data_IF_176322751676
#
_entry.id   IF_176322751676
#
_cell.length_a   1.000
_cell.length_b   1.000
_cell.length_c   1.000
_cell.angle_alpha   90.00
_cell.angle_beta   90.00
_cell.angle_gamma   90.00
#
_symmetry.space_group_name_H-M   'P 1'
#
loop_
_entity.id
_entity.type
_entity.pdbx_description
1 polymer ?
#
# COMPACT_ATOMS: atom_id res chain seq x y z
N UNK A 1 -53.95 13.63 -10.32
CA UNK A 1 -53.11 12.06 -9.82
C UNK A 1 -52.81 12.22 -11.59
N UNK A 2 -51.75 11.60 -11.93
CA UNK A 2 -50.14 11.61 -11.21
C UNK A 2 -49.78 11.87 -11.76
N UNK A 3 -48.57 12.61 -11.09
CA UNK A 3 -47.35 13.00 -11.66
C UNK A 3 -46.08 12.10 -12.40
N UNK A 4 -45.20 12.26 -13.71
CA UNK A 4 -44.03 11.61 -13.56
C UNK A 4 -43.57 12.47 -14.80
N UNK A 5 -42.57 13.40 -14.96
CA UNK A 5 -41.30 13.36 -14.00
C UNK A 5 -40.14 13.86 -15.15
N UNK A 6 -40.09 15.19 -14.35
CA UNK A 6 -39.00 16.30 -15.29
C UNK A 6 -37.30 15.27 -15.54
N UNK A 7 -36.66 14.61 -16.28
CA UNK A 7 -35.51 14.39 -16.70
C UNK A 7 -34.81 14.45 -17.59
N UNK A 8 -35.05 15.45 -18.31
CA UNK A 8 -34.84 15.04 -19.97
C UNK A 8 -33.56 16.38 -20.10
N UNK A 9 -32.87 17.00 -19.35
CA UNK A 9 -31.39 18.22 -19.54
C UNK A 9 -30.51 17.70 -18.88
N UNK A 10 -29.91 16.99 -18.34
CA UNK A 10 -29.17 16.58 -18.37
C UNK A 10 -28.62 15.63 -18.82
N UNK A 11 -27.22 15.87 -19.77
CA UNK A 11 -26.61 14.81 -20.58
C UNK A 11 -26.47 15.22 -21.66
N UNK A 12 -26.56 16.49 -22.21
CA UNK A 12 -25.63 16.91 -23.54
C UNK A 12 -24.15 17.60 -22.94
N UNK A 13 -23.34 16.11 -22.21
CA UNK A 13 -22.08 16.12 -22.35
C UNK A 13 -21.59 14.86 -22.92
N UNK A 14 -21.54 14.52 -24.05
CA UNK A 14 -20.62 13.56 -24.29
C UNK A 14 -19.38 13.63 -24.30
N UNK A 15 -18.92 12.64 -23.32
CA UNK A 15 -17.66 11.80 -23.56
C UNK A 15 -16.71 12.77 -24.22
N UNK A 16 -16.24 13.64 -23.70
CA UNK A 16 -14.70 14.44 -23.91
C UNK A 16 -13.94 13.53 -23.06
N UNK A 17 -13.36 12.77 -23.00
CA UNK A 17 -12.38 11.73 -22.17
C UNK A 17 -11.49 12.37 -21.77
N UNK A 18 -11.49 13.06 -20.40
CA UNK A 18 -10.82 13.60 -19.68
C UNK A 18 -9.98 13.09 -19.85
N UNK A 19 -8.58 13.31 -20.24
CA UNK A 19 -7.40 12.62 -20.77
C UNK A 19 -6.33 13.47 -19.16
N UNK A 20 -6.19 12.65 -17.87
CA UNK A 20 -5.55 12.99 -16.87
C UNK A 20 -4.38 11.94 -16.63
N UNK A 21 -3.32 13.16 -16.74
CA UNK A 21 -2.04 11.97 -16.65
C UNK A 21 -1.75 12.16 -14.90
N UNK A 22 -1.31 10.50 -14.40
CA UNK A 22 -0.91 10.25 -13.18
C UNK A 22 0.12 10.12 -13.27
N UNK A 23 1.05 11.14 -12.39
CA UNK A 23 2.61 10.58 -12.03
C UNK A 23 3.05 10.36 -10.89
N UNK A 24 2.06 10.25 -9.87
CA UNK A 24 1.86 9.76 -8.35
C UNK A 24 1.07 8.73 -8.50
N UNK A 25 1.23 7.94 -6.52
CA UNK A 25 0.00 6.74 -6.41
C UNK A 25 -1.32 7.97 -5.71
N UNK A 26 -0.21 9.63 -5.46
CA UNK A 26 -1.50 10.17 -4.10
C UNK A 26 -2.58 11.05 -5.40
N UNK A 27 -2.27 10.71 -6.58
CA UNK A 27 -3.08 11.74 -7.69
C UNK A 27 -4.26 10.28 -7.62
N UNK A 28 -3.78 9.10 -7.41
CA UNK A 28 -4.63 8.40 -8.02
C UNK A 28 -6.23 8.20 -6.57
N UNK A 29 -5.82 8.25 -5.35
CA UNK A 29 -6.32 8.64 -3.99
C UNK A 29 -7.57 9.12 -4.67
N UNK A 30 -7.84 10.23 -5.19
CA UNK A 30 -8.83 11.05 -5.21
C UNK A 30 -9.88 10.43 -6.33
N UNK A 31 -9.00 9.55 -7.07
CA UNK A 31 -9.50 9.65 -8.41
C UNK A 31 -10.37 7.86 -8.23
N UNK A 32 -9.81 7.22 -7.52
CA UNK A 32 -10.79 6.35 -6.96
C UNK A 32 -11.95 6.58 -6.25
N UNK A 33 -11.61 7.86 -5.41
CA UNK A 33 -12.77 8.17 -4.48
C UNK A 33 -13.94 8.85 -5.25
N UNK A 34 -13.47 9.22 -6.13
CA UNK A 34 -14.55 9.72 -7.39
C UNK A 34 -15.06 9.05 -8.03
N UNK A 35 -14.61 7.79 -8.98
CA UNK A 35 -15.50 7.03 -9.74
C UNK A 35 -16.15 5.81 -8.87
N UNK A 36 -16.10 5.75 -7.39
CA UNK A 36 -16.96 5.07 -6.49
C UNK A 36 -18.15 5.84 -6.28
N UNK A 37 -18.14 7.34 -6.01
CA UNK A 37 -19.04 7.79 -5.92
C UNK A 37 -20.10 7.90 -7.39
N UNK A 38 -19.07 7.78 -8.22
CA UNK A 38 -19.94 8.17 -10.14
C UNK A 38 -20.43 6.80 -10.14
N UNK A 39 -20.11 5.50 -9.52
CA UNK A 39 -20.80 4.31 -9.40
C UNK A 39 -21.81 4.73 -8.84
N UNK A 40 -22.27 5.35 -7.40
CA UNK A 40 -22.84 5.53 -6.60
C UNK A 40 -22.95 4.16 -5.25
N UNK A 41 -21.54 3.96 -5.26
CA UNK A 41 -21.17 2.94 -4.31
C UNK A 41 -20.87 3.63 -3.07
N UNK A 42 -21.07 3.03 -1.27
CA UNK A 42 -20.86 3.54 -0.25
C UNK A 42 -19.32 3.01 -0.39
N UNK A 43 -18.38 3.08 0.74
CA UNK A 43 -17.43 2.31 1.16
C UNK A 43 -17.91 0.92 1.74
N UNK A 44 -19.25 0.99 2.52
CA UNK A 44 -19.84 0.11 2.96
C UNK A 44 -20.19 -1.64 1.56
N UNK A 45 -20.81 -0.80 0.55
CA UNK A 45 -20.62 -1.51 -0.47
C UNK A 45 -20.01 -2.12 -1.00
N UNK A 46 -18.31 -1.03 -1.25
CA UNK A 46 -17.16 -1.69 -1.63
C UNK A 46 -16.81 -2.92 -1.00
N UNK A 47 -17.00 -2.22 0.54
CA UNK A 47 -16.15 -3.52 1.58
C UNK A 47 -17.22 -4.84 1.34
N UNK A 48 -18.64 -5.10 1.29
CA UNK A 48 -18.99 -5.72 0.71
C UNK A 48 -18.93 -6.22 -0.25
N UNK A 49 -18.70 -6.23 -1.33
CA UNK A 49 -18.14 -6.25 -2.88
C UNK A 49 -16.31 -7.38 -2.73
N UNK A 50 -15.80 -6.68 -1.96
CA UNK A 50 -14.48 -6.87 -1.39
C UNK A 50 -14.22 -8.25 -0.71
N UNK A 51 -15.40 -8.80 0.06
CA UNK A 51 -15.67 -9.57 1.26
C UNK A 51 -14.52 -8.88 2.41
N UNK A 52 -14.72 -7.76 2.36
CA UNK A 52 -13.88 -6.84 4.36
C UNK A 52 -14.41 -5.91 4.66
N UNK A 53 -13.89 -5.55 6.02
CA UNK A 53 -14.88 -4.81 7.06
C UNK A 53 -14.76 -2.97 5.83
N UNK A 54 -15.82 -2.74 6.18
CA UNK A 54 -15.62 -0.98 6.00
C UNK A 54 -14.58 -0.45 5.93
N UNK A 55 -14.45 -0.58 7.26
CA UNK A 55 -12.88 0.11 7.95
C UNK A 55 -11.69 0.20 7.21
N UNK A 56 -11.57 -1.41 6.72
CA UNK A 56 -10.82 -2.11 5.92
C UNK A 56 -10.30 -1.16 4.36
N UNK A 57 -11.91 -1.17 3.99
CA UNK A 57 -12.07 -0.28 2.27
C UNK A 57 -11.42 1.27 2.67
N UNK A 58 -11.99 1.74 4.07
CA UNK A 58 -11.58 2.87 4.28
C UNK A 58 -10.25 3.21 4.24
N UNK A 59 -9.62 2.34 4.84
CA UNK A 59 -8.00 2.36 5.11
C UNK A 59 -7.04 2.35 3.59
N UNK A 60 -7.73 1.34 2.73
CA UNK A 60 -7.07 1.25 1.25
C UNK A 60 -7.53 2.57 0.25
N UNK A 61 -8.61 3.53 0.52
CA UNK A 61 -8.98 4.55 0.01
C UNK A 61 -7.62 5.72 0.57
N UNK A 62 -7.44 5.57 1.97
CA UNK A 62 -6.77 7.06 2.90
C UNK A 62 -4.97 6.46 2.03
N UNK A 63 -4.48 4.87 1.99
CA UNK A 63 -3.44 4.66 1.49
C UNK A 63 -3.45 3.73 0.89
N UNK A 64 -3.62 4.02 -1.19
CA UNK A 64 -3.61 3.28 -1.74
C UNK A 64 -1.83 2.95 -1.49
N UNK A 65 -0.55 3.19 -1.36
CA UNK A 65 0.25 2.88 -1.57
C UNK A 65 0.88 1.24 -0.80
N UNK A 66 -0.41 1.03 0.57
CA UNK A 66 -0.02 -0.26 1.09
C UNK A 66 -0.96 -1.25 0.34
N UNK A 67 -1.81 -1.33 -1.05
CA UNK A 67 -2.31 -1.90 -1.44
C UNK A 67 -1.78 -2.64 -2.50
N UNK A 68 -2.01 -3.96 -2.73
CA UNK A 68 -1.16 -4.57 -3.74
C UNK A 68 -1.85 -4.24 -5.49
N UNK A 69 -1.03 -4.50 -6.27
CA UNK A 69 -1.22 -3.95 -7.46
C UNK A 69 -3.19 -4.98 -7.88
N UNK A 70 -2.80 -6.08 -7.66
CA UNK A 70 -3.87 -6.84 -7.94
C UNK A 70 -5.25 -6.47 -7.36
N UNK A 71 -5.03 -6.03 -6.28
CA UNK A 71 -6.28 -5.68 -5.36
C UNK A 71 -6.75 -4.08 -5.69
N UNK A 72 -5.62 -3.08 -6.19
CA UNK A 72 -6.36 -1.87 -6.73
C UNK A 72 -7.21 -2.15 -8.17
N UNK A 73 -6.26 -3.24 -8.60
CA UNK A 73 -7.63 -3.98 -10.12
C UNK A 73 -8.34 -4.28 -10.34
N UNK A 74 -8.74 -4.97 -8.92
CA UNK A 74 -9.86 -5.88 -8.63
C UNK A 74 -11.30 -4.73 -7.61
N UNK A 75 -10.58 -3.50 -7.86
CA UNK A 75 -11.35 -2.45 -7.02
C UNK A 75 -11.83 -1.61 -7.99
N UNK A 76 -11.57 -1.61 -9.46
CA UNK A 76 -11.28 -0.79 -10.18
C UNK A 76 -12.16 -1.36 -11.22
N UNK A 77 -12.48 -2.68 -11.57
CA UNK A 77 -13.67 -3.74 -11.78
C UNK A 77 -14.84 -3.66 -11.75
N UNK A 78 -14.83 -3.61 -9.92
CA UNK A 78 -15.79 -3.10 -9.74
C UNK A 78 -16.36 -2.23 -9.74
N UNK A 79 -15.47 -0.74 -10.03
CA UNK A 79 -16.49 0.46 -10.86
C UNK A 79 -16.56 0.57 -12.06
N UNK A 80 -16.37 -0.80 -12.53
CA UNK A 80 -16.27 -0.90 -14.42
C UNK A 80 -15.26 0.41 -14.77
N UNK A 81 -14.26 0.27 -14.72
CA UNK A 81 -13.01 1.54 -14.29
C UNK A 81 -11.58 0.65 -15.31
N UNK A 82 -11.49 1.60 -16.15
CA UNK A 82 -10.17 1.05 -17.01
C UNK A 82 -9.26 1.69 -17.01
N UNK A 83 -7.70 1.45 -17.28
CA UNK A 83 -6.35 1.78 -17.00
C UNK A 83 -5.78 1.17 -18.44
N UNK A 84 -5.48 2.64 -19.01
CA UNK A 84 -4.79 2.71 -20.58
C UNK A 84 -3.09 2.77 -19.90
N UNK A 85 -2.93 2.23 -20.63
CA UNK A 85 -1.06 2.84 -20.84
C UNK A 85 -0.46 2.63 -22.44
N UNK A 86 0.42 4.05 -22.56
CA UNK A 86 0.99 4.66 -23.32
C UNK A 86 2.62 4.41 -23.24
N UNK A 87 2.86 4.31 -23.92
CA UNK A 87 4.32 4.72 -24.55
C UNK A 87 5.08 6.64 -24.18
N UNK A 88 5.96 6.67 -23.32
CA UNK A 88 6.07 7.73 -23.41
C UNK A 88 6.75 8.27 -24.40
N UNK A 89 6.77 9.72 -24.98
CA UNK A 89 7.10 10.27 -25.98
C UNK A 89 8.92 9.90 -26.49
N UNK A 90 8.81 9.42 -27.51
CA UNK A 90 10.23 9.11 -27.45
C UNK A 90 11.62 10.11 -27.61
N UNK A 91 11.25 11.40 -27.17
CA UNK A 91 11.75 12.10 -26.82
C UNK A 91 12.41 12.57 -25.39
N UNK A 92 11.68 11.82 -24.39
CA UNK A 92 11.61 11.70 -22.98
C UNK A 92 12.40 11.10 -22.52
N UNK A 93 13.58 11.87 -22.15
CA UNK A 93 15.10 11.10 -21.78
C UNK A 93 14.35 10.62 -20.10
N UNK A 94 14.69 9.34 -19.61
CA UNK A 94 14.60 9.12 -18.30
C UNK A 94 14.74 9.85 -17.18
N UNK A 95 14.26 10.36 -16.10
CA UNK A 95 14.85 11.25 -14.69
C UNK A 95 15.97 10.67 -14.76
N UNK A 96 17.21 10.67 -14.72
CA UNK A 96 18.49 10.12 -14.47
C UNK A 96 18.89 9.89 -12.56
N UNK A 97 17.84 10.87 -11.71
CA UNK A 97 17.39 10.94 -10.33
C UNK A 97 16.52 9.62 -10.01
N UNK A 98 15.91 8.74 -11.20
CA UNK A 98 15.06 7.32 -10.16
C UNK A 98 16.58 6.38 -10.38
N UNK A 99 16.86 6.84 -9.53
CA UNK A 99 17.75 5.03 -9.10
C UNK A 99 16.99 4.57 -8.26
N UNK A 100 16.65 3.14 -8.52
CA UNK A 100 16.45 1.92 -7.76
C UNK A 100 16.94 1.96 -6.56
N UNK A 101 16.70 2.20 -5.48
CA UNK A 101 17.06 2.12 -4.34
C UNK A 101 17.58 0.81 -3.38
N UNK A 102 18.24 0.45 -3.96
CA UNK A 102 18.99 -0.56 -3.73
C UNK A 102 19.59 -0.38 -2.29
N UNK A 103 18.71 -1.67 -1.58
CA UNK A 103 19.23 -1.57 0.06
C UNK A 103 20.79 -1.79 0.14
N UNK A 104 21.23 -1.16 0.97
CA UNK A 104 22.92 -0.78 1.12
C UNK A 104 22.72 -2.61 1.63
N UNK A 105 23.92 -3.44 1.15
CA UNK A 105 24.13 -4.54 2.41
C UNK A 105 24.69 -3.84 3.44
N UNK A 106 24.25 -3.96 4.44
CA UNK A 106 24.79 -3.10 5.74
C UNK A 106 26.11 -4.40 5.90
N UNK A 107 27.57 -3.24 6.08
CA UNK A 107 28.29 -3.66 6.18
C UNK A 107 28.99 -4.32 7.58
N UNK A 108 28.88 -5.48 7.72
CA UNK A 108 29.14 -6.44 8.75
C UNK A 108 30.50 -6.25 9.03
N UNK A 109 30.94 -4.95 9.75
CA UNK A 109 32.81 -4.57 10.04
C UNK A 109 32.67 -5.84 10.90
N UNK A 110 33.18 -6.89 10.66
CA UNK A 110 34.00 -8.13 11.65
C UNK A 110 35.17 -7.09 12.44
N UNK A 111 35.21 -7.28 13.76
CA UNK A 111 35.59 -7.05 14.67
C UNK A 111 36.68 -8.37 14.93
N UNK A 112 38.25 -7.75 14.21
CA UNK A 112 39.04 -9.04 14.57
C UNK A 112 39.64 -8.67 16.02
N UNK A 113 39.66 -9.59 16.57
CA UNK A 113 40.12 -9.84 17.97
C UNK A 113 41.36 -10.50 17.55
N UNK A 114 42.75 -9.76 17.87
CA UNK A 114 43.62 -10.00 17.90
C UNK A 114 43.93 -10.61 19.41
N UNK A 115 44.54 -11.23 19.69
CA UNK A 115 44.62 -11.57 20.99
C UNK A 115 45.53 -13.08 21.14
N UNK A 116 46.92 -12.84 21.30
CA UNK A 116 47.92 -14.07 21.95
C UNK A 116 48.96 -13.86 22.88
N UNK A 117 48.20 -14.68 24.67
CA UNK A 117 49.38 -14.94 24.95
C UNK A 117 49.26 -14.46 26.92
N UNK A 118 48.97 -15.43 27.07
CA UNK A 118 48.62 -15.42 28.49
C UNK A 118 48.22 -16.57 29.77
N UNK A 119 48.20 -17.90 29.39
CA UNK A 119 48.61 -19.00 30.68
C UNK A 119 48.10 -18.84 31.88
N UNK A 120 47.52 -19.62 32.04
CA UNK A 120 46.87 -20.47 33.27
C UNK A 120 46.48 -20.27 34.60
N UNK A 121 46.04 -21.14 35.43
CA UNK A 121 46.01 -22.50 35.86
C UNK A 121 44.41 -22.39 36.66
N UNK A 122 43.90 -23.84 36.58
CA UNK A 122 42.87 -24.67 37.68
C UNK A 122 41.55 -24.18 38.09
N UNK A 123 40.59 -25.14 39.06
CA UNK A 123 39.66 -25.39 38.87
C UNK A 123 38.47 -25.14 39.51
N UNK A 124 36.99 -25.04 39.39
CA UNK A 124 36.16 -24.64 40.12
C UNK A 124 35.65 -24.84 40.89
N UNK A 125 34.95 -24.09 41.88
CA UNK A 125 33.76 -24.41 42.92
C UNK A 125 32.62 -23.87 42.62
N UNK A 126 31.04 -24.79 42.56
CA UNK A 126 30.10 -24.47 42.64
C UNK A 126 29.33 -23.92 43.86
N UNK A 127 27.95 -23.63 43.44
CA UNK A 127 26.75 -22.92 44.27
C UNK A 127 26.94 -21.36 44.11
N UNK A 128 25.70 -20.81 43.89
CA UNK A 128 24.11 -20.96 44.48
C UNK A 128 23.45 -19.94 43.47
N UNK A 129 22.56 -21.04 43.08
CA UNK A 129 20.82 -20.86 42.50
C UNK A 129 20.44 -20.56 43.48
N UNK A 130 20.06 -19.31 43.81
CA UNK A 130 18.48 -18.52 44.38
C UNK A 130 17.87 -18.84 43.75
N UNK A 131 16.62 -20.38 43.76
CA UNK A 131 15.65 -20.54 43.89
C UNK A 131 15.08 -19.55 44.80
N UNK A 132 13.84 -18.54 44.27
CA UNK A 132 12.80 -18.18 44.79
C UNK A 132 11.21 -18.10 43.89
N UNK A 133 10.73 -19.07 43.54
CA UNK A 133 9.07 -19.35 44.47
C UNK A 133 8.48 -18.69 43.43
N UNK A 134 7.74 -19.15 42.66
CA UNK A 134 6.14 -20.23 43.38
C UNK A 134 5.19 -18.71 43.34
N UNK A 135 4.15 -18.12 42.63
CA UNK A 135 2.70 -19.31 42.69
C UNK A 135 2.16 -18.24 41.70
N UNK A 136 0.73 -18.45 40.85
CA UNK A 136 0.02 -19.72 41.01
C UNK A 136 -1.14 -19.74 39.92
N UNK A 137 -1.23 -20.95 39.17
CA UNK A 137 -2.57 -21.23 38.32
C UNK A 137 -3.15 -20.09 37.79
#
# INVERSE_FOLDING_TARGET
MVLYSSYTVFNVIEDSAMEFTIHTLDHLKPLIRGFRKKAHLTQAAMAEKLGISQQSYAQIEANLASTSVDRLFTILRLMDVKIQLTDSDPGTVPDPRIRPRTKGRARVQGTVIDDPGGTTIGPAPAKQIKRNDTTKW
#
